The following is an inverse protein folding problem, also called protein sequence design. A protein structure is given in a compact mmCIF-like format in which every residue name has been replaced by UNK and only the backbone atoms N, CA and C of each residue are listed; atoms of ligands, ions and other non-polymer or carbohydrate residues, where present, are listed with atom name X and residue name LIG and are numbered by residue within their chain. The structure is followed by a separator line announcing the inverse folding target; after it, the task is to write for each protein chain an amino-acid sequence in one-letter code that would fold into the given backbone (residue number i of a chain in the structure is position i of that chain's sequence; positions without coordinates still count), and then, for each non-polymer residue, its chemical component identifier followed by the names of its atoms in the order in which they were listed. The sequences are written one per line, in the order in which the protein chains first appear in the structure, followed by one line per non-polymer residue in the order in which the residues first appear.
data_IF_508401137990
#
_entry.id   IF_508401137990
#
_cell.length_a   1.000
_cell.length_b   1.000
_cell.length_c   1.000
_cell.angle_alpha   90.00
_cell.angle_beta   90.00
_cell.angle_gamma   90.00
#
_symmetry.space_group_name_H-M   'P 1'
#
loop_
_entity.id
_entity.type
_entity.pdbx_description
1 polymer ?
#
# COMPACT_ATOMS: atom_id res chain seq x y z
N UNK A 1 -1.87 16.70 -2.37
CA UNK A 1 -0.60 17.33 -2.81
C UNK A 1 0.58 16.26 -1.47
N UNK A 2 1.32 16.11 -2.66
CA UNK A 2 2.96 15.90 -1.14
C UNK A 2 3.60 17.08 -1.49
N UNK A 3 4.46 17.11 -0.57
CA UNK A 3 5.29 18.60 -0.70
C UNK A 3 6.86 18.27 0.06
N UNK A 4 7.82 18.09 -1.00
CA UNK A 4 8.91 18.57 -0.33
C UNK A 4 9.51 19.32 0.52
N UNK A 5 9.56 19.67 2.03
CA UNK A 5 10.02 20.97 2.67
C UNK A 5 11.56 20.74 3.17
N UNK A 6 12.31 21.63 2.85
CA UNK A 6 13.44 21.98 3.20
C UNK A 6 13.73 22.44 4.63
N UNK A 7 14.22 21.41 5.70
CA UNK A 7 14.30 21.62 6.56
C UNK A 7 15.92 21.58 7.42
N UNK A 8 16.69 22.43 6.56
CA UNK A 8 18.11 21.97 6.94
C UNK A 8 18.68 23.85 7.71
N UNK A 9 17.67 24.45 7.76
CA UNK A 9 17.73 25.35 8.38
C UNK A 9 16.54 25.69 9.36
N UNK A 10 17.05 25.71 10.67
CA UNK A 10 15.60 25.70 11.51
C UNK A 10 14.50 26.98 11.48
N UNK A 11 15.59 27.87 11.32
CA UNK A 11 14.88 28.91 10.78
C UNK A 11 14.10 29.54 9.85
N UNK A 12 14.32 28.79 9.00
CA UNK A 12 13.28 28.92 7.54
C UNK A 12 13.29 27.87 7.02
N UNK A 13 12.15 27.59 7.29
CA UNK A 13 11.49 26.03 6.09
C UNK A 13 10.80 26.60 5.32
N UNK A 14 11.20 25.95 4.01
CA UNK A 14 10.49 26.36 2.70
C UNK A 14 10.14 24.77 2.34
N UNK A 15 9.81 25.15 1.07
CA UNK A 15 8.76 24.00 0.13
C UNK A 15 9.91 24.12 -0.91
N UNK A 16 10.48 23.07 -1.20
CA UNK A 16 11.25 22.59 -2.26
C UNK A 16 10.48 22.10 -3.51
N UNK A 17 10.05 21.38 -3.13
CA UNK A 17 8.84 21.03 -4.31
C UNK A 17 7.61 20.51 -3.99
N UNK A 18 6.50 20.46 -4.95
CA UNK A 18 4.76 20.14 -4.88
C UNK A 18 4.84 19.40 -5.82
N UNK A 19 4.70 17.85 -5.59
CA UNK A 19 3.89 17.06 -6.26
C UNK A 19 2.43 17.32 -6.17
N UNK A 20 1.36 17.23 -7.01
CA UNK A 20 0.44 17.53 -7.66
C UNK A 20 -0.35 16.31 -7.62
N UNK A 21 -1.55 15.46 -7.14
CA UNK A 21 -1.86 14.48 -7.28
C UNK A 21 -1.24 13.30 -6.51
N UNK A 22 -0.44 13.26 -5.85
CA UNK A 22 0.57 12.67 -4.88
C UNK A 22 0.32 12.93 -3.74
N UNK A 23 -0.89 13.39 -3.33
CA UNK A 23 -1.47 13.00 -1.72
C UNK A 23 -2.28 11.66 -1.37
N UNK A 24 -1.95 11.60 0.20
CA UNK A 24 -2.27 10.71 0.82
C UNK A 24 -3.83 10.85 1.89
N UNK A 25 -4.26 10.33 2.16
CA UNK A 25 -5.87 10.60 3.14
C UNK A 25 -5.52 9.63 4.52
N UNK A 26 -4.23 8.86 4.35
CA UNK A 26 -4.01 7.59 5.68
C UNK A 26 -2.69 7.57 5.65
N UNK A 27 -2.64 7.35 6.96
CA UNK A 27 -1.18 6.80 7.16
C UNK A 27 -0.65 5.89 7.20
N UNK A 28 -1.74 4.92 6.79
CA UNK A 28 -1.17 3.23 6.52
C UNK A 28 -1.31 3.63 5.14
N UNK A 29 -1.28 4.11 4.08
CA UNK A 29 -1.06 4.85 2.48
C UNK A 29 0.31 4.57 2.51
N UNK A 30 1.33 4.88 3.87
CA UNK A 30 2.55 5.22 3.27
C UNK A 30 3.83 4.18 3.99
N UNK A 31 4.56 4.49 3.31
CA UNK A 31 5.81 3.20 3.80
C UNK A 31 6.90 3.82 3.46
N UNK A 32 7.93 3.92 4.60
CA UNK A 32 9.46 4.17 4.32
C UNK A 32 10.28 3.23 4.26
N UNK A 33 10.88 2.78 3.21
CA UNK A 33 12.04 2.33 3.05
C UNK A 33 13.57 2.63 2.59
N UNK A 34 14.78 1.97 2.45
CA UNK A 34 16.05 2.86 3.09
C UNK A 34 15.71 3.27 1.42
N UNK A 35 15.30 2.63 -0.04
CA UNK A 35 15.52 3.54 -1.33
C UNK A 35 14.13 4.21 -1.15
N UNK A 36 13.86 4.79 -0.18
CA UNK A 36 12.63 5.83 -0.65
C UNK A 36 10.99 5.74 -0.03
N UNK A 37 10.36 6.26 -0.28
CA UNK A 37 8.85 6.46 0.85
C UNK A 37 8.12 6.20 -0.71
N UNK A 38 7.21 4.94 -0.47
CA UNK A 38 6.06 4.31 -1.28
C UNK A 38 5.26 5.01 -0.85
N UNK A 39 4.00 5.25 -1.53
CA UNK A 39 2.86 5.44 -1.33
C UNK A 39 1.59 5.37 -2.04
N UNK A 40 0.12 4.69 -1.93
CA UNK A 40 -0.38 4.78 -2.95
C UNK A 40 -1.72 5.51 -2.30
N UNK A 41 -2.63 5.87 -3.56
CA UNK A 41 -3.99 6.55 -3.46
C UNK A 41 -4.89 6.31 -4.71
N UNK A 42 -5.86 6.73 -5.28
CA UNK A 42 -6.62 6.29 -5.94
C UNK A 42 -6.43 6.34 -7.28
N UNK A 43 -5.27 7.16 -7.06
CA UNK A 43 -4.51 7.65 -8.72
C UNK A 43 -3.27 6.63 -8.74
N UNK A 44 -2.98 6.22 -7.92
CA UNK A 44 -1.85 5.39 -8.48
C UNK A 44 -0.95 4.76 -7.11
N UNK A 45 0.47 4.17 -7.50
CA UNK A 45 1.49 3.92 -6.37
C UNK A 45 2.52 4.02 -6.92
N UNK A 46 3.19 4.96 -5.96
CA UNK A 46 4.57 6.15 -6.84
C UNK A 46 5.46 5.88 -5.04
N UNK A 47 6.96 6.15 -5.52
CA UNK A 47 7.69 6.41 -4.62
C UNK A 47 8.80 7.72 -5.18
N UNK A 48 8.83 8.28 -4.00
CA UNK A 48 9.53 9.39 -3.94
C UNK A 48 11.13 8.62 -3.08
N UNK A 49 11.87 8.87 -4.29
CA UNK A 49 13.72 8.57 -3.92
C UNK A 49 14.33 9.56 -3.37
N UNK A 50 13.60 10.74 -2.68
CA UNK A 50 14.28 11.80 -2.36
C UNK A 50 14.87 12.95 -3.37
N UNK A 51 14.42 13.06 -5.11
CA UNK A 51 14.60 13.81 -5.66
C UNK A 51 13.72 14.22 -6.46
N UNK A 52 12.75 12.81 -6.67
CA UNK A 52 11.58 12.75 -7.47
C UNK A 52 10.47 11.90 -7.65
N UNK A 53 9.19 12.21 -7.86
CA UNK A 53 8.31 11.03 -7.59
C UNK A 53 7.97 10.00 -8.96
N UNK A 54 7.85 8.61 -8.27
CA UNK A 54 8.02 7.75 -9.89
C UNK A 54 6.88 7.24 -9.91
N UNK A 55 5.89 6.95 -10.66
CA UNK A 55 4.62 6.30 -10.33
C UNK A 55 5.02 5.03 -11.16
N UNK A 56 4.37 3.88 -10.50
CA UNK A 56 5.08 2.66 -10.86
C UNK A 56 3.34 2.03 -11.43
N UNK A 57 2.38 2.44 -11.38
CA UNK A 57 1.45 2.36 -11.97
C UNK A 57 1.33 2.96 -13.34
N UNK A 58 2.08 3.91 -13.67
CA UNK A 58 2.13 4.74 -15.39
C UNK A 58 2.42 3.79 -16.11
N UNK A 59 1.23 3.77 -16.99
CA UNK A 59 1.36 2.70 -18.54
C UNK A 59 0.87 1.37 -18.08
N UNK A 60 0.71 0.79 -16.93
CA UNK A 60 0.29 -0.34 -16.25
C UNK A 60 -1.27 -0.71 -16.35
N UNK A 61 -1.79 0.62 -15.66
CA UNK A 61 -3.80 0.27 -14.97
C UNK A 61 -4.50 1.80 -15.92
N UNK A 62 -4.93 1.05 -16.39
CA UNK A 62 -6.47 2.17 -16.26
C UNK A 62 -6.52 2.77 -14.68
N UNK A 63 -7.39 3.58 -14.99
CA UNK A 63 -7.88 4.70 -13.62
C UNK A 63 -8.98 3.44 -13.20
N UNK A 64 -9.70 3.14 -14.09
CA UNK A 64 -11.01 2.14 -13.26
C UNK A 64 -10.44 0.53 -12.89
N UNK A 65 -9.30 0.13 -13.62
CA UNK A 65 -8.53 -1.12 -13.17
C UNK A 65 -7.70 -0.92 -11.58
N UNK A 66 -7.47 0.07 -11.32
CA UNK A 66 -6.28 0.30 -10.58
C UNK A 66 -7.36 0.02 -9.11
N UNK A 67 -8.32 0.94 -9.06
CA UNK A 67 -9.89 0.17 -8.49
C UNK A 67 -9.20 0.64 -6.68
N UNK A 68 -8.55 1.38 -6.25
CA UNK A 68 -8.26 1.67 -5.33
C UNK A 68 -9.47 2.61 -4.45
N UNK A 69 -10.21 2.48 -2.91
CA UNK A 69 -10.84 3.23 -2.65
C UNK A 69 -10.59 4.62 -2.37
N UNK A 70 -11.27 5.81 -2.36
CA UNK A 70 -11.01 7.25 -2.24
C UNK A 70 -11.60 7.11 -1.14
N UNK A 71 -11.06 7.88 -0.14
CA UNK A 71 -11.51 7.97 1.25
C UNK A 71 -11.92 9.19 1.38
N UNK A 72 -12.76 9.94 -0.08
CA UNK A 72 -13.34 11.38 0.43
C UNK A 72 -14.38 11.52 1.61
N UNK A 73 -14.73 10.22 1.87
CA UNK A 73 -16.09 10.83 2.36
C UNK A 73 -16.22 9.84 4.02
N UNK A 74 -15.35 9.89 4.29
CA UNK A 74 -15.44 9.43 5.55
C UNK A 74 -13.95 9.45 7.14
N UNK A 75 -13.82 10.69 7.23
CA UNK A 75 -12.79 10.46 8.20
C UNK A 75 -12.77 9.35 9.16
N UNK A 76 -13.66 8.42 9.25
CA UNK A 76 -13.99 7.52 10.50
C UNK A 76 -14.03 6.39 9.69
N UNK A 77 -13.82 5.58 9.75
CA UNK A 77 -13.92 3.86 8.96
C UNK A 77 -14.87 3.37 9.45
N UNK A 78 -15.99 4.05 9.45
CA UNK A 78 -17.56 2.91 9.32
C UNK A 78 -18.57 2.94 8.90
N UNK A 79 -18.27 3.32 7.61
CA UNK A 79 -19.67 3.73 6.91
C UNK A 79 -19.32 3.23 5.58
N UNK A 80 -18.53 1.67 5.33
CA UNK A 80 -18.21 1.27 4.28
C UNK A 80 -17.00 1.94 2.98
N UNK A 81 -16.47 3.22 3.35
CA UNK A 81 -15.25 3.62 2.62
C UNK A 81 -14.04 2.60 2.75
N UNK A 82 -13.62 2.23 2.23
CA UNK A 82 -12.29 1.25 2.28
C UNK A 82 -11.04 1.71 2.59
N UNK A 83 -9.90 1.18 3.33
CA UNK A 83 -8.72 2.62 3.50
C UNK A 83 -7.67 1.48 2.92
N UNK A 84 -6.83 1.74 1.86
CA UNK A 84 -5.79 0.93 1.41
C UNK A 84 -4.19 1.11 1.86
N UNK A 85 -3.73 0.00 2.34
CA UNK A 85 -2.64 -0.17 2.82
C UNK A 85 -1.45 -0.31 2.37
N UNK A 86 -0.10 0.12 2.91
CA UNK A 86 0.66 -0.32 1.91
C UNK A 86 1.88 -0.47 2.67
N UNK A 87 2.34 -2.01 2.23
CA UNK A 87 3.96 -1.93 2.41
C UNK A 87 4.92 -2.76 1.43
N UNK A 88 6.06 -3.07 2.13
CA UNK A 88 6.85 -3.96 1.71
C UNK A 88 7.88 -4.68 2.27
N UNK A 89 7.35 -5.75 1.54
CA UNK A 89 8.37 -7.57 1.98
C UNK A 89 9.68 -6.85 1.51
N UNK A 90 10.92 -7.02 2.51
CA UNK A 90 12.33 -7.07 1.60
C UNK A 90 12.81 -8.70 1.26
N UNK A 91 11.99 -9.34 1.35
CA UNK A 91 12.54 -10.60 1.10
C UNK A 91 11.62 -11.15 -0.18
N UNK A 92 10.62 -10.62 -0.53
CA UNK A 92 10.50 -11.31 -1.95
C UNK A 92 10.43 -9.78 -2.72
N UNK A 93 11.46 -8.36 -2.46
CA UNK A 93 11.41 -6.94 -2.70
C UNK A 93 10.50 -6.84 -3.61
N UNK A 94 9.31 -6.77 -2.83
CA UNK A 94 7.38 -6.61 -3.14
C UNK A 94 6.75 -5.80 -2.72
N UNK A 95 6.22 -4.51 -3.29
CA UNK A 95 5.16 -3.58 -2.42
C UNK A 95 3.98 -4.25 -2.86
N UNK A 96 3.31 -4.59 -1.42
CA UNK A 96 1.92 -5.06 -1.30
C UNK A 96 1.32 -3.71 -0.55
N UNK A 97 -0.02 -3.52 -2.13
CA UNK A 97 -1.13 -2.88 -1.85
C UNK A 97 -2.32 -3.17 -1.43
N UNK A 98 -2.73 -3.41 -0.18
CA UNK A 98 -3.67 -4.31 -0.07
C UNK A 98 -4.89 -2.69 -0.27
N UNK A 99 -6.22 -3.62 -0.66
CA UNK A 99 -7.05 -2.88 -0.97
C UNK A 99 -8.08 -1.64 -0.22
N UNK A 100 -8.63 -2.68 1.03
CA UNK A 100 -9.30 -2.19 2.21
C UNK A 100 -8.73 -3.22 3.15
N UNK A 101 -8.63 -2.05 4.48
CA UNK A 101 -8.02 -3.15 5.38
C UNK A 101 -9.33 -3.37 6.66
N UNK A 102 -10.24 -2.52 5.91
CA UNK A 102 -11.74 -2.56 6.97
C UNK A 102 -12.45 -3.04 6.40
N UNK A 103 -12.33 -3.77 5.37
CA UNK A 103 -13.71 -4.52 4.33
C UNK A 103 -13.93 -5.79 5.71
N UNK A 104 -15.00 -5.92 5.56
CA UNK A 104 -15.43 -7.03 6.93
C UNK A 104 -16.44 -7.73 6.50
N UNK A 105 -16.42 -8.07 5.14
CA UNK A 105 -17.56 -8.46 4.02
C UNK A 105 -16.66 -9.54 3.39
N UNK A 106 -15.62 -9.76 2.90
CA UNK A 106 -14.74 -10.12 2.20
C UNK A 106 -13.30 -10.34 2.27
N UNK A 107 -12.33 -11.03 2.18
CA UNK A 107 -11.12 -11.68 2.09
C UNK A 107 -10.24 -10.06 1.09
N UNK A 108 -9.47 -9.23 1.56
CA UNK A 108 -9.14 -8.03 1.20
C UNK A 108 -8.53 -8.37 0.02
N UNK A 109 -8.41 -8.15 -1.37
CA UNK A 109 -7.66 -8.21 -2.32
C UNK A 109 -5.95 -7.48 -2.28
N UNK A 110 -5.07 -7.48 -2.85
CA UNK A 110 -3.79 -6.76 -3.10
C UNK A 110 -3.59 -6.53 -4.43
N UNK A 111 -2.73 -5.24 -4.56
CA UNK A 111 -2.13 -5.68 -6.00
C UNK A 111 -0.37 -5.71 -5.08
N UNK A 112 -0.36 -6.54 -6.02
CA UNK A 112 2.11 -6.64 -5.78
C UNK A 112 2.42 -6.60 -6.85
N UNK A 113 3.77 -5.27 -6.27
CA UNK A 113 4.34 -4.96 -7.22
C UNK A 113 5.52 -5.24 -7.32
N UNK A 114 6.36 -6.31 -7.79
CA UNK A 114 7.78 -7.16 -7.72
C UNK A 114 8.85 -5.84 -8.45
N UNK A 115 9.59 -5.46 -7.27
CA UNK A 115 10.83 -4.52 -8.03
C UNK A 115 11.59 -5.14 -8.45
N UNK A 116 12.02 -6.30 -9.20
CA UNK A 116 12.97 -7.06 -9.81
C UNK A 116 12.50 -6.81 -11.11
N UNK A 117 11.22 -7.47 -11.17
CA UNK A 117 10.91 -7.49 -12.49
C UNK A 117 9.40 -6.76 -13.19
N UNK A 118 9.51 -6.05 -11.79
CA UNK A 118 8.65 -4.45 -12.73
C UNK A 118 7.23 -4.80 -13.05
N UNK A 119 6.93 -5.66 -12.52
CA UNK A 119 5.15 -6.35 -12.66
C UNK A 119 4.38 -6.15 -11.59
N UNK A 120 3.44 -6.36 -12.09
CA UNK A 120 2.14 -6.39 -11.25
C UNK A 120 1.23 -7.60 -11.06
N UNK A 121 0.89 -8.34 -10.15
CA UNK A 121 -0.07 -9.09 -9.74
C UNK A 121 -1.02 -8.39 -8.91
N UNK A 122 -2.56 -9.36 -9.21
CA UNK A 122 -3.72 -9.34 -8.40
C UNK A 122 -3.06 -10.30 -7.30
N UNK A 123 -3.18 -10.19 -5.80
CA UNK A 123 -3.29 -11.03 -4.87
C UNK A 123 -4.86 -11.19 -4.07
N UNK A 124 -5.60 -12.41 -3.76
CA UNK A 124 -7.27 -12.91 -3.30
C UNK A 124 -6.87 -13.29 -2.02
N UNK A 125 -7.52 -13.11 -1.00
CA UNK A 125 -7.78 -13.54 0.35
C UNK A 125 -6.05 -13.32 0.77
N UNK A 126 -5.90 -11.72 0.73
CA UNK A 126 -4.66 -11.59 1.78
C UNK A 126 -4.74 -11.04 2.99
N UNK A 127 -5.70 -10.80 3.44
CA UNK A 127 -6.07 -10.87 4.85
C UNK A 127 -7.18 -11.43 4.99
N UNK A 128 -7.71 -12.34 5.63
CA UNK A 128 -9.14 -12.73 5.96
C UNK A 128 -9.98 -12.47 7.38
N UNK A 129 -10.77 -11.74 6.97
CA UNK A 129 -11.51 -10.91 8.15
C UNK A 129 -12.73 -11.45 8.64
N UNK A 130 -12.46 -12.44 8.91
CA UNK A 130 -13.37 -13.50 10.25
C UNK A 130 -14.34 -12.72 10.83
N UNK A 131 -13.86 -11.31 11.67
CA UNK A 131 -14.82 -11.46 12.48
C UNK A 131 -14.66 -9.52 12.34
N UNK A 132 -15.03 -8.97 11.42
CA UNK A 132 -14.65 -7.48 11.34
C UNK A 132 -13.91 -6.72 12.07
N UNK A 133 -12.51 -7.05 12.18
CA UNK A 133 -11.15 -6.67 12.89
C UNK A 133 -10.94 -5.75 12.02
N UNK A 134 -10.50 -4.67 12.43
CA UNK A 134 -9.60 -3.92 11.47
C UNK A 134 -8.68 -3.73 11.76
N UNK A 135 -7.67 -4.35 10.59
CA UNK A 135 -6.23 -4.19 10.25
C UNK A 135 -6.12 -2.68 11.00
N UNK A 136 -4.10 -2.08 11.10
CA UNK A 136 -3.67 -1.25 11.36
C UNK A 136 -2.15 -1.00 9.82
N UNK A 137 -1.55 -0.61 10.53
CA UNK A 137 -0.09 -0.49 9.51
C UNK A 137 0.31 -1.40 9.40
N UNK A 138 0.91 -2.03 8.03
CA UNK A 138 2.41 -2.80 7.69
C UNK A 138 3.36 -2.30 8.97
N UNK A 139 3.89 -3.31 9.47
CA UNK A 139 4.98 -3.38 9.99
C UNK A 139 6.43 -4.45 9.68
N UNK A 140 7.52 -4.10 9.71
CA UNK A 140 8.56 -4.87 9.68
C UNK A 140 8.66 -5.24 11.10
N UNK A 141 9.59 -6.96 11.11
CA UNK A 141 9.69 -7.26 12.70
C UNK A 141 11.05 -7.11 12.46
N UNK A 142 11.60 -7.54 13.76
CA UNK A 142 12.81 -7.82 13.64
C UNK A 142 13.90 -9.07 13.04
N UNK A 143 13.01 -9.77 12.75
CA UNK A 143 13.07 -10.98 11.87
C UNK A 143 12.97 -10.70 10.10
N UNK A 144 12.87 -9.09 10.22
CA UNK A 144 12.28 -9.08 8.95
C UNK A 144 11.37 -9.31 8.28
N UNK A 145 10.34 -9.52 8.83
CA UNK A 145 8.97 -10.31 8.19
C UNK A 145 8.09 -8.78 7.82
N UNK A 146 7.47 -8.27 6.79
CA UNK A 146 6.49 -7.58 6.89
C UNK A 146 5.06 -8.56 7.43
N UNK A 147 4.37 -7.79 8.21
CA UNK A 147 3.47 -7.88 9.15
C UNK A 147 2.64 -7.00 9.39
N UNK A 148 1.27 -7.18 9.58
CA UNK A 148 0.17 -6.43 9.93
C UNK A 148 -0.28 -6.87 11.54
N UNK A 149 -1.33 -5.71 11.90
CA UNK A 149 -1.37 -5.72 13.35
C UNK A 149 -2.68 -5.61 12.99
N UNK A 150 -3.34 -6.53 14.23
CA UNK A 150 -4.85 -6.56 13.85
C UNK A 150 -5.26 -5.81 15.53
N UNK A 151 -6.27 -5.26 15.46
CA UNK A 151 -6.81 -4.12 16.74
C UNK A 151 -7.38 -5.23 17.21
N UNK A 152 -8.38 -6.70 16.97
CA UNK A 152 -9.08 -7.20 17.74
C UNK A 152 -8.11 -7.82 19.22
N UNK A 153 -6.89 -8.46 18.87
CA UNK A 153 -6.10 -9.50 19.78
C UNK A 153 -4.93 -8.83 20.43
N UNK A 154 -4.59 -7.64 19.67
CA UNK A 154 -3.34 -7.21 19.54
C UNK A 154 -1.95 -8.34 18.98
N UNK A 155 -2.38 -8.91 18.45
CA UNK A 155 -1.84 -9.81 17.54
C UNK A 155 -0.91 -9.48 15.91
N UNK A 156 0.15 -9.93 15.73
CA UNK A 156 0.83 -9.55 14.56
C UNK A 156 0.87 -10.43 13.79
N UNK A 157 0.23 -10.52 12.47
CA UNK A 157 -0.09 -11.08 11.62
C UNK A 157 1.56 -11.44 10.37
N UNK A 158 2.27 -12.35 10.56
CA UNK A 158 3.45 -12.00 9.25
C UNK A 158 3.02 -12.88 7.98
N UNK A 159 2.57 -11.73 7.14
CA UNK A 159 2.92 -11.72 5.16
C UNK A 159 3.25 -13.06 5.39
N UNK A 160 2.52 -13.93 4.27
CA UNK A 160 3.05 -14.78 3.59
C UNK A 160 3.38 -15.97 4.89
N UNK A 161 3.00 -15.63 6.12
CA UNK A 161 3.44 -16.94 7.51
C UNK A 161 2.35 -17.97 7.41
N UNK A 162 1.11 -18.13 6.31
CA UNK A 162 0.34 -19.26 6.50
C UNK A 162 1.05 -20.06 5.49
N UNK A 163 0.65 -21.77 6.47
CA UNK A 163 1.06 -22.96 6.06
C UNK A 163 -0.21 -23.13 5.17
N UNK A 164 -0.77 -22.60 4.25
CA UNK A 164 -1.64 -22.73 3.52
C UNK A 164 -1.33 -21.48 1.87
N UNK A 165 -1.08 -22.71 0.82
CA UNK A 165 -0.47 -21.80 -0.32
C UNK A 165 -1.45 -21.36 -0.99
N UNK A 166 -1.86 -19.72 -0.75
CA UNK A 166 -2.71 -19.10 -1.59
C UNK A 166 -2.46 -18.72 -2.80
N UNK A 167 -3.99 -18.97 -3.55
CA UNK A 167 -3.62 -19.32 -5.02
C UNK A 167 -3.34 -17.75 -5.48
N UNK A 168 -2.33 -17.80 -6.44
CA UNK A 168 -1.63 -16.95 -7.08
C UNK A 168 -2.56 -17.06 -8.61
N UNK A 169 -3.19 -16.24 -9.08
CA UNK A 169 -3.49 -16.10 -10.40
C UNK A 169 -2.60 -14.98 -10.83
N UNK A 170 -2.04 -15.68 -12.38
CA UNK A 170 -1.47 -15.39 -12.72
C UNK A 170 -2.39 -14.79 -14.07
N UNK A 171 -2.36 -13.64 -14.41
CA UNK A 171 -3.19 -13.02 -15.80
C UNK A 171 -1.79 -12.42 -16.75
N UNK A 172 -1.41 -13.34 -17.86
CA UNK A 172 -0.06 -12.92 -19.02
C UNK A 172 -1.63 -12.29 -19.82
N UNK A 173 -1.27 -10.98 -20.02
CA UNK A 173 -1.78 -10.27 -21.30
C UNK A 173 -1.48 -11.28 -22.60
N UNK A 174 -2.72 -11.72 -23.39
CA UNK A 174 -2.46 -12.63 -24.51
C UNK A 174 -1.75 -11.31 -25.80
N UNK A 175 -0.34 -11.69 -25.55
CA UNK A 175 0.14 -10.93 -27.01
C UNK A 175 -0.17 -11.50 -28.55
N UNK A 176 -1.39 -10.64 -29.17
CA UNK A 176 -1.63 -10.56 -30.46
C UNK A 176 -0.85 -10.52 -31.01
#
# INVERSE_FOLDING_TARGET
AMYAINISNPAQFYAEAAYRDCGVFNPCQVFTTAFGVIFANQIGCFIYDGSKVIALTSGKFSFDNWDLPSDEASGIANDGAGVPCVGYDPRSQSIIVLKDINDDSTDTGAWIYNMVTQSWTEGNEMITNANANKHTNFIITSGGYLSILRDDSASVFNYKQTNNAQKVIFQTKDLD
#
